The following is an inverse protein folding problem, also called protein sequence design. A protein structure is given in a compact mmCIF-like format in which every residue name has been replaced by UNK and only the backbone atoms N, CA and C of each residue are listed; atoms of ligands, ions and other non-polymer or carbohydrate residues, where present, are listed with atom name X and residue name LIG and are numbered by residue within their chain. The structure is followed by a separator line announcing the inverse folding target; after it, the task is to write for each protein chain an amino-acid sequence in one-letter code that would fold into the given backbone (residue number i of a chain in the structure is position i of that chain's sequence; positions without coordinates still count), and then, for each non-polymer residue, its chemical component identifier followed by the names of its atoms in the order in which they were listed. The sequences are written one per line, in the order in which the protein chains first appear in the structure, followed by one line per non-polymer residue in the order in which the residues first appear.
data_IF_350672472091
#
_entry.id   IF_350672472091
#
_cell.length_a   1.000
_cell.length_b   1.000
_cell.length_c   1.000
_cell.angle_alpha   90.00
_cell.angle_beta   90.00
_cell.angle_gamma   90.00
#
_symmetry.space_group_name_H-M   'P 1'
#
loop_
_entity.id
_entity.type
_entity.pdbx_description
1 polymer ?
#
# COMPACT_ATOMS: atom_id res chain seq x y z
N UNK A 1 -52.52 -8.29 29.29
CA UNK A 1 -50.59 -7.90 28.69
C UNK A 1 -50.72 -6.40 28.01
N UNK A 2 -49.95 -5.10 28.73
CA UNK A 2 -48.35 -4.96 28.80
C UNK A 2 -47.93 -4.45 27.62
N UNK A 3 -47.44 -2.97 27.59
CA UNK A 3 -46.78 -2.28 27.15
C UNK A 3 -46.71 -1.70 25.74
N UNK A 4 -47.01 -0.94 25.13
CA UNK A 4 -46.40 0.73 25.33
C UNK A 4 -44.87 0.23 25.00
N UNK A 5 -44.06 0.93 24.11
CA UNK A 5 -43.26 1.54 23.41
C UNK A 5 -42.86 1.86 21.97
N UNK A 6 -43.98 3.08 21.86
CA UNK A 6 -43.50 4.03 20.63
C UNK A 6 -41.83 4.65 20.86
N UNK A 7 -40.76 4.16 20.16
CA UNK A 7 -39.89 4.80 20.67
C UNK A 7 -39.74 5.92 19.71
N UNK A 8 -40.62 7.04 19.63
CA UNK A 8 -39.95 8.46 19.10
C UNK A 8 -38.46 8.77 18.95
N UNK A 9 -37.89 8.80 17.94
CA UNK A 9 -36.23 8.96 17.67
C UNK A 9 -36.47 10.49 18.05
N UNK A 10 -35.84 11.06 19.02
CA UNK A 10 -35.51 12.65 19.41
C UNK A 10 -34.48 13.01 18.46
N UNK A 11 -35.18 14.19 17.52
CA UNK A 11 -34.79 14.53 16.21
C UNK A 11 -33.03 15.22 17.21
N UNK A 12 -32.11 15.25 16.76
CA UNK A 12 -30.91 15.87 17.20
C UNK A 12 -31.10 17.25 16.20
N UNK A 13 -31.45 18.36 17.06
CA UNK A 13 -31.50 19.58 16.33
C UNK A 13 -30.00 19.82 16.84
N UNK A 14 -28.90 19.58 15.86
CA UNK A 14 -27.59 20.34 16.02
C UNK A 14 -27.88 21.75 15.59
N UNK A 15 -27.67 22.57 16.20
CA UNK A 15 -27.98 23.72 15.88
C UNK A 15 -26.11 24.76 15.55
N UNK A 16 -26.35 25.17 14.73
CA UNK A 16 -25.18 25.42 13.97
C UNK A 16 -25.03 26.79 14.46
N UNK A 17 -23.54 27.09 15.02
CA UNK A 17 -23.05 28.49 15.17
C UNK A 17 -22.61 29.23 14.20
N UNK A 18 -23.10 30.24 13.90
CA UNK A 18 -22.70 30.77 12.45
C UNK A 18 -22.01 31.65 13.55
N UNK A 19 -20.95 31.91 13.72
CA UNK A 19 -19.70 32.67 13.89
C UNK A 19 -18.86 33.03 12.98
N UNK A 20 -19.17 34.23 12.46
CA UNK A 20 -18.74 35.33 11.58
C UNK A 20 -16.56 35.53 11.15
N UNK A 21 -16.43 34.42 12.06
CA UNK A 21 -14.90 34.51 12.16
C UNK A 21 -14.41 33.33 12.41
N UNK A 22 -14.71 32.17 11.68
CA UNK A 22 -14.00 30.66 11.87
C UNK A 22 -12.50 30.37 10.74
N UNK A 23 -12.30 31.25 9.73
CA UNK A 23 -11.27 30.95 8.58
C UNK A 23 -9.70 30.99 9.04
N UNK A 24 -9.52 30.68 10.47
CA UNK A 24 -8.27 30.42 11.35
C UNK A 24 -7.52 29.42 11.95
N UNK A 25 -9.00 28.63 12.30
CA UNK A 25 -8.58 27.71 13.99
C UNK A 25 -8.30 26.38 12.92
N UNK A 26 -8.37 26.13 12.08
CA UNK A 26 -8.27 24.44 11.10
C UNK A 26 -6.93 25.19 10.19
N UNK A 27 -7.01 26.03 9.26
CA UNK A 27 -5.73 26.58 8.40
C UNK A 27 -4.17 26.12 8.68
N UNK A 28 -4.18 26.54 9.99
CA UNK A 28 -2.88 26.72 10.81
C UNK A 28 -2.21 26.05 11.08
N UNK A 29 -3.06 24.48 11.28
CA UNK A 29 -2.41 22.98 11.77
C UNK A 29 -2.36 22.43 10.52
N UNK A 30 -3.13 22.44 9.86
CA UNK A 30 -2.97 22.16 8.51
C UNK A 30 -1.80 22.19 7.40
N UNK A 31 -1.65 23.40 6.96
CA UNK A 31 -0.55 23.79 6.54
C UNK A 31 0.84 23.50 6.98
N UNK A 32 1.02 23.70 8.68
CA UNK A 32 2.12 23.13 9.94
C UNK A 32 2.49 21.65 9.21
N UNK A 33 1.28 20.48 9.47
CA UNK A 33 1.12 18.94 9.46
C UNK A 33 1.57 18.56 8.24
N UNK A 34 0.99 19.12 7.26
CA UNK A 34 1.38 19.02 5.65
C UNK A 34 2.88 19.33 5.60
N UNK A 35 3.47 19.96 5.92
CA UNK A 35 5.03 20.52 5.89
C UNK A 35 5.66 19.29 6.37
N UNK A 36 5.24 19.20 7.43
CA UNK A 36 5.80 18.11 8.32
C UNK A 36 5.88 16.60 7.44
N UNK A 37 4.54 16.42 6.91
CA UNK A 37 4.20 15.51 6.07
C UNK A 37 5.40 15.11 4.88
N UNK A 38 5.28 16.61 4.39
CA UNK A 38 6.13 16.68 3.17
C UNK A 38 7.61 16.37 3.30
N UNK A 39 8.01 16.71 4.23
CA UNK A 39 9.62 16.63 4.38
C UNK A 39 9.89 15.58 4.74
N UNK A 40 8.60 14.25 5.48
CA UNK A 40 8.88 13.14 6.22
C UNK A 40 9.08 12.54 4.87
N UNK A 41 7.17 12.52 3.80
CA UNK A 41 7.78 12.13 2.81
C UNK A 41 9.10 12.27 1.72
N UNK A 42 9.24 13.34 1.71
CA UNK A 42 11.00 13.80 0.60
C UNK A 42 12.52 13.20 0.99
N UNK A 43 12.28 13.19 2.23
CA UNK A 43 13.46 12.08 3.02
C UNK A 43 13.06 10.76 3.26
N UNK A 44 11.90 10.19 2.77
CA UNK A 44 11.91 8.97 2.56
C UNK A 44 12.16 8.25 1.33
N UNK A 45 11.63 8.96 0.47
CA UNK A 45 11.82 9.13 -0.74
C UNK A 45 13.31 9.31 -1.29
N UNK A 46 14.02 10.05 -0.23
CA UNK A 46 15.15 10.18 -0.77
C UNK A 46 16.29 8.74 -0.91
N UNK A 47 15.90 8.39 0.81
CA UNK A 47 16.84 7.08 1.39
C UNK A 47 16.35 6.09 0.57
N UNK A 48 14.76 5.89 0.08
CA UNK A 48 14.32 4.57 -0.47
C UNK A 48 14.80 4.53 -1.78
N UNK A 49 15.95 5.55 -2.69
CA UNK A 49 16.14 5.77 -3.77
C UNK A 49 17.24 5.54 -3.56
N UNK A 50 18.53 5.20 -2.86
CA UNK A 50 19.73 4.85 -2.98
C UNK A 50 19.71 3.35 -2.97
N UNK A 51 20.70 3.15 -3.92
CA UNK A 51 21.30 1.84 -4.32
C UNK A 51 22.36 1.07 -3.11
N UNK A 52 22.29 1.13 -1.90
CA UNK A 52 23.05 0.78 -0.83
C UNK A 52 22.44 0.43 0.25
N UNK A 53 23.06 -0.27 0.95
CA UNK A 53 22.71 -0.83 2.06
C UNK A 53 22.30 0.29 3.55
N UNK A 54 21.09 0.11 3.77
CA UNK A 54 21.01 1.16 4.89
C UNK A 54 21.99 1.65 6.02
N UNK A 55 22.27 2.49 6.35
CA UNK A 55 23.13 3.11 7.37
C UNK A 55 22.70 3.08 8.35
N UNK A 56 23.24 3.12 9.82
CA UNK A 56 23.17 3.55 11.33
C UNK A 56 22.22 5.09 11.05
N UNK A 57 22.53 6.11 10.05
CA UNK A 57 21.52 7.24 9.35
C UNK A 57 20.49 7.21 9.23
N UNK A 58 20.90 6.14 8.35
CA UNK A 58 19.36 6.07 7.61
C UNK A 58 18.50 5.88 8.59
N UNK A 59 18.42 4.81 9.27
CA UNK A 59 17.60 4.16 10.55
C UNK A 59 17.54 5.72 11.81
N UNK A 60 18.27 5.88 12.06
CA UNK A 60 17.81 7.29 12.66
C UNK A 60 17.22 8.23 12.05
N UNK A 61 16.93 8.52 10.86
CA UNK A 61 16.00 9.08 9.97
C UNK A 61 14.75 8.39 10.07
N UNK A 62 15.15 7.08 9.52
CA UNK A 62 13.74 7.21 9.21
C UNK A 62 12.52 6.39 10.41
N UNK A 63 13.53 5.73 11.90
CA UNK A 63 13.09 5.30 12.83
C UNK A 63 13.21 6.02 13.87
N UNK A 64 13.32 7.26 14.34
CA UNK A 64 13.88 8.08 15.10
C UNK A 64 12.87 7.83 16.41
N UNK A 65 12.20 6.49 16.49
CA UNK A 65 11.08 6.03 18.02
C UNK A 65 11.76 5.01 17.85
N UNK A 66 12.52 3.99 17.47
CA UNK A 66 13.52 3.12 17.55
C UNK A 66 11.92 2.12 17.69
N UNK A 67 11.14 2.21 16.91
CA UNK A 67 9.65 1.16 16.61
C UNK A 67 10.42 -0.34 16.07
N UNK A 68 10.27 -1.37 17.09
CA UNK A 68 10.64 -2.77 16.51
C UNK A 68 10.07 -3.25 15.06
N UNK A 69 8.89 -2.68 15.08
CA UNK A 69 8.50 -3.17 13.63
C UNK A 69 8.73 -2.36 12.51
N UNK A 70 9.09 -1.19 12.67
CA UNK A 70 9.98 -0.15 11.47
C UNK A 70 11.53 -0.88 11.28
N UNK A 71 12.27 -1.04 12.32
CA UNK A 71 13.82 -1.43 12.84
C UNK A 71 13.67 -2.86 11.85
N UNK A 72 12.74 -3.59 12.53
CA UNK A 72 12.86 -5.07 11.85
C UNK A 72 12.72 -5.40 10.32
N UNK A 73 11.71 -4.36 9.75
CA UNK A 73 12.00 -3.94 8.29
C UNK A 73 12.40 -3.44 7.49
N UNK A 74 13.51 -2.37 8.29
CA UNK A 74 14.46 -2.21 7.40
C UNK A 74 15.38 -3.11 7.54
N UNK A 75 15.87 -3.71 8.50
CA UNK A 75 16.64 -4.84 8.37
C UNK A 75 16.17 -6.15 7.52
N UNK A 76 15.18 -6.17 6.88
CA UNK A 76 14.68 -7.44 6.14
C UNK A 76 15.06 -6.70 4.55
N UNK A 77 14.69 -5.35 4.25
CA UNK A 77 14.87 -5.07 3.23
C UNK A 77 16.30 -4.93 3.06
N UNK A 78 17.39 -4.44 3.83
CA UNK A 78 18.92 -4.11 3.69
C UNK A 78 18.90 -3.02 3.08
N UNK A 79 18.88 -3.10 1.44
CA UNK A 79 19.20 -2.65 0.28
C UNK A 79 17.58 -1.89 -0.57
N UNK A 80 17.31 -1.25 -0.15
CA UNK A 80 15.85 -0.48 -0.83
C UNK A 80 15.55 -0.85 -2.36
N UNK A 81 16.81 -0.53 -2.98
CA UNK A 81 16.89 -0.71 -4.62
C UNK A 81 16.75 -1.78 -5.29
N UNK A 82 17.29 -2.67 -4.77
CA UNK A 82 17.93 -4.42 -4.64
C UNK A 82 16.46 -4.97 -4.27
N UNK A 83 15.74 -4.68 -3.11
CA UNK A 83 14.43 -5.23 -2.77
C UNK A 83 13.47 -4.90 -3.17
N UNK A 84 13.58 -3.74 -3.98
CA UNK A 84 12.65 -3.27 -5.34
C UNK A 84 12.68 -4.18 -6.27
N UNK A 85 14.00 -4.41 -6.90
CA UNK A 85 14.46 -5.07 -8.17
C UNK A 85 14.07 -6.24 -7.72
N UNK A 86 13.77 -7.34 -7.04
CA UNK A 86 12.93 -8.11 -6.46
C UNK A 86 11.97 -8.21 -6.30
N UNK A 87 11.08 -7.34 -5.60
CA UNK A 87 9.54 -7.25 -5.64
C UNK A 87 9.04 -7.19 -7.35
N UNK A 88 9.99 -6.13 -8.00
CA UNK A 88 9.66 -5.93 -10.05
C UNK A 88 9.94 -7.19 -10.50
N UNK A 89 10.80 -8.03 -9.99
CA UNK A 89 10.75 -9.59 -10.72
C UNK A 89 10.11 -9.82 -10.33
N UNK A 90 8.90 -10.52 -9.44
CA UNK A 90 8.38 -11.39 -8.95
C UNK A 90 6.76 -11.05 -9.17
N UNK A 91 6.99 -9.48 -9.80
CA UNK A 91 5.08 -8.27 -10.13
C UNK A 91 5.56 -9.46 -11.71
N UNK A 92 6.39 -9.08 -12.32
CA UNK A 92 7.44 -9.65 -13.77
C UNK A 92 6.02 -11.39 -13.97
N UNK A 93 7.10 -11.95 -13.36
CA UNK A 93 6.41 -13.58 -13.27
C UNK A 93 5.38 -13.80 -12.67
N UNK A 94 4.65 -13.24 -11.82
CA UNK A 94 3.02 -13.14 -11.89
C UNK A 94 2.32 -12.45 -12.61
N UNK A 95 2.48 -11.13 -13.40
CA UNK A 95 1.98 -11.34 -15.05
C UNK A 95 2.05 -12.18 -16.25
N UNK A 96 3.24 -12.87 -15.79
CA UNK A 96 3.48 -13.86 -16.98
C UNK A 96 2.48 -15.33 -16.75
N UNK A 97 2.69 -15.27 -15.26
CA UNK A 97 1.20 -16.65 -14.96
C UNK A 97 0.55 -16.50 -15.48
N UNK A 98 -0.39 -14.60 -15.12
CA UNK A 98 -1.73 -15.01 -15.27
C UNK A 98 -2.18 -14.65 -16.99
N UNK A 99 -1.27 -14.40 -17.49
CA UNK A 99 -0.74 -14.27 -19.42
C UNK A 99 -1.35 -16.15 -19.73
N UNK A 100 -0.49 -16.84 -19.11
CA UNK A 100 0.03 -17.95 -19.29
C UNK A 100 -1.76 -18.78 -18.88
N UNK A 101 -1.92 -18.54 -18.05
CA UNK A 101 -3.40 -19.23 -17.66
C UNK A 101 -4.57 -18.33 -18.32
N UNK A 102 -4.20 -17.49 -19.23
CA UNK A 102 -6.10 -16.74 -19.74
C UNK A 102 -5.59 -17.46 -21.21
N UNK A 103 -4.62 -18.11 -21.53
CA UNK A 103 -4.59 -18.57 -22.98
C UNK A 103 -5.16 -20.30 -22.79
N UNK A 104 -5.26 -20.93 -21.47
CA UNK A 104 -6.23 -21.97 -21.13
C UNK A 104 -7.59 -21.83 -21.02
N UNK A 105 -8.06 -22.55 -21.95
CA UNK A 105 -9.78 -22.13 -22.22
C UNK A 105 -10.54 -22.56 -20.88
N UNK A 106 -9.86 -23.77 -20.32
CA UNK A 106 -10.65 -23.61 -18.86
C UNK A 106 -10.91 -22.57 -18.12
N UNK A 107 -10.04 -21.60 -18.14
CA UNK A 107 -9.87 -20.85 -17.39
C UNK A 107 -10.80 -19.41 -18.03
N UNK A 108 -11.50 -19.34 -18.76
CA UNK A 108 -12.39 -18.61 -19.39
C UNK A 108 -13.84 -18.39 -18.66
N UNK A 109 -13.94 -19.51 -17.95
CA UNK A 109 -15.17 -18.98 -16.75
C UNK A 109 -14.97 -19.21 -15.46
N UNK A 110 -13.79 -18.97 -15.15
CA UNK A 110 -12.93 -18.91 -13.40
C UNK A 110 -13.63 -17.04 -13.39
N UNK A 111 -13.94 -17.65 -12.23
CA UNK A 111 -14.25 -16.63 -11.46
C UNK A 111 -13.72 -16.43 -10.16
N UNK A 112 -12.69 -15.03 -9.85
CA UNK A 112 -12.31 -14.82 -8.60
C UNK A 112 -13.07 -14.37 -7.67
N UNK A 113 -12.77 -14.06 -6.59
CA UNK A 113 -13.19 -13.18 -5.17
C UNK A 113 -14.18 -12.06 -5.72
N UNK A 114 -15.48 -11.82 -5.26
CA UNK A 114 -16.01 -10.58 -5.86
C UNK A 114 -16.33 -10.68 -7.60
N UNK A 115 -16.37 -12.14 -7.75
CA UNK A 115 -16.85 -11.88 -9.32
C UNK A 115 -15.66 -11.15 -10.54
N UNK A 116 -14.49 -11.30 -9.77
CA UNK A 116 -13.43 -10.59 -10.71
C UNK A 116 -12.96 -11.27 -11.70
N UNK A 117 -12.50 -10.72 -12.82
CA UNK A 117 -11.99 -12.15 -13.98
C UNK A 117 -10.56 -12.29 -13.96
N UNK A 118 -10.00 -13.06 -14.61
CA UNK A 118 -8.34 -13.28 -14.59
C UNK A 118 -8.01 -11.85 -15.31
N UNK A 119 -8.64 -11.17 -16.38
CA UNK A 119 -8.27 -10.17 -17.31
C UNK A 119 -8.12 -9.23 -16.64
N UNK A 120 -9.10 -8.70 -15.46
CA UNK A 120 -9.39 -7.58 -14.77
C UNK A 120 -7.87 -7.84 -13.73
N UNK A 121 -7.51 -9.24 -13.13
CA UNK A 121 -6.49 -9.43 -12.33
C UNK A 121 -5.10 -9.40 -13.19
N UNK A 122 -5.26 -9.70 -14.12
CA UNK A 122 -4.09 -8.92 -15.28
C UNK A 122 -4.10 -8.00 -15.20
N UNK A 123 -4.84 -7.06 -15.53
CA UNK A 123 -5.10 -4.90 -15.77
C UNK A 123 -4.32 -4.68 -14.27
N UNK A 124 -4.78 -5.57 -13.11
CA UNK A 124 -4.61 -4.55 -11.95
C UNK A 124 -2.71 -5.02 -11.87
N UNK A 125 -2.25 -6.03 -12.00
CA UNK A 125 -1.26 -6.45 -12.08
C UNK A 125 0.00 -5.59 -13.12
N UNK A 126 -0.75 -5.93 -14.42
CA UNK A 126 0.04 -4.98 -15.57
C UNK A 126 0.34 -3.61 -15.37
N UNK A 127 -0.62 -2.89 -14.46
CA UNK A 127 -0.78 -1.72 -14.52
C UNK A 127 0.18 -1.25 -13.38
N UNK A 128 0.72 -1.87 -12.20
CA UNK A 128 1.53 -1.81 -10.86
C UNK A 128 2.33 -2.05 -11.54
N UNK A 129 2.93 -2.97 -12.68
CA UNK A 129 4.08 -3.68 -12.97
C UNK A 129 4.97 -2.33 -14.02
N UNK A 130 4.39 -1.70 -14.93
CA UNK A 130 4.38 -0.52 -15.61
C UNK A 130 4.55 0.89 -14.45
N UNK A 131 3.59 1.14 -13.50
CA UNK A 131 3.35 2.20 -13.19
C UNK A 131 4.60 2.25 -12.03
N UNK A 132 5.36 1.18 -11.18
CA UNK A 132 6.30 0.99 -10.46
C UNK A 132 7.41 1.38 -10.70
N UNK A 133 7.98 0.82 -12.06
CA UNK A 133 9.53 1.12 -12.72
C UNK A 133 9.59 2.51 -13.74
N UNK A 134 10.03 3.40 -13.12
CA UNK A 134 9.98 4.69 -13.85
C UNK A 134 10.90 4.63 -15.51
N UNK A 135 10.75 5.36 -16.18
CA UNK A 135 11.22 5.39 -17.33
C UNK A 135 12.54 5.37 -17.39
N UNK A 136 13.03 6.32 -16.04
CA UNK A 136 14.49 6.32 -15.49
C UNK A 136 15.41 5.12 -14.92
N UNK A 137 15.01 4.16 -14.99
CA UNK A 137 14.94 3.36 -14.01
C UNK A 137 14.78 3.36 -12.90
N UNK A 138 13.99 4.22 -12.07
CA UNK A 138 13.81 4.24 -10.53
C UNK A 138 12.50 3.61 -10.45
N UNK A 139 12.31 3.54 -8.94
CA UNK A 139 11.22 3.12 -8.58
C UNK A 139 10.74 3.96 -8.55
N UNK A 140 9.03 4.08 -8.22
CA UNK A 140 8.02 4.64 -7.70
C UNK A 140 7.28 4.46 -6.30
N UNK A 141 8.43 5.01 -5.60
CA UNK A 141 7.47 4.36 -4.03
C UNK A 141 6.82 4.23 -3.78
N UNK A 142 6.04 5.12 -4.34
CA UNK A 142 4.27 5.41 -3.82
C UNK A 142 3.82 4.18 -4.69
N UNK A 143 3.69 3.43 -5.20
CA UNK A 143 3.49 1.86 -5.85
C UNK A 143 3.51 0.82 -4.50
N UNK A 144 3.92 1.16 -3.44
CA UNK A 144 4.43 -0.03 -2.67
C UNK A 144 3.17 -0.52 -2.00
N UNK A 145 2.88 0.75 -1.49
CA UNK A 145 1.21 0.17 -0.85
C UNK A 145 0.50 -0.67 -0.97
N UNK A 146 -0.08 0.15 -2.86
CA UNK A 146 -0.65 -0.72 -3.70
C UNK A 146 -0.48 -2.14 -4.01
N UNK A 147 1.32 -2.12 -3.98
CA UNK A 147 1.34 -3.75 -4.40
C UNK A 147 1.41 -4.49 -3.62
N UNK A 148 1.70 -4.13 -1.78
CA UNK A 148 1.17 -4.62 -0.67
C UNK A 148 -0.16 -5.22 -0.64
N UNK A 149 -0.99 -4.59 -0.61
CA UNK A 149 -2.44 -4.30 -0.66
C UNK A 149 -2.79 -5.33 -1.92
N UNK A 150 -2.75 -4.97 -2.91
CA UNK A 150 -3.07 -6.03 -4.15
C UNK A 150 -2.67 -7.91 -4.00
N UNK A 151 -0.97 -7.64 -3.29
CA UNK A 151 -0.65 -9.12 -2.98
C UNK A 151 -1.35 -9.98 -1.90
N UNK A 152 -1.85 -9.10 -0.63
CA UNK A 152 -2.40 -9.80 0.26
C UNK A 152 -3.63 -10.03 0.03
N UNK A 153 -4.73 -8.86 -0.60
CA UNK A 153 -5.52 -9.75 -0.81
C UNK A 153 -5.85 -10.68 -1.48
N UNK A 154 -5.06 -11.09 -2.93
CA UNK A 154 -4.61 -12.20 -3.69
C UNK A 154 -4.04 -13.22 -2.91
N UNK A 155 -3.25 -13.60 -2.28
CA UNK A 155 -2.99 -14.43 -1.13
C UNK A 155 -4.29 -14.65 0.05
N UNK A 156 -5.15 -13.66 0.37
CA UNK A 156 -6.01 -14.54 1.29
C UNK A 156 -7.43 -14.80 0.80
N UNK A 157 -7.56 -14.06 -0.20
CA UNK A 157 -8.77 -14.26 -1.54
C UNK A 157 -8.59 -15.55 -2.44
N UNK A 158 -7.79 -15.15 -3.24
CA UNK A 158 -7.44 -15.93 -4.81
C UNK A 158 -6.49 -16.68 -4.77
N UNK A 159 -5.73 -17.36 -3.41
CA UNK A 159 -4.90 -18.88 -3.14
C UNK A 159 -5.22 -19.98 -4.59
N UNK A 160 -6.45 -19.75 -4.20
CA UNK A 160 -7.01 -21.17 -5.35
C UNK A 160 -6.41 -21.24 -6.56
N UNK A 161 -6.05 -20.13 -7.05
CA UNK A 161 -5.19 -20.03 -8.06
C UNK A 161 -3.75 -20.32 -8.91
N UNK A 162 -3.13 -20.97 -7.22
CA UNK A 162 -1.88 -21.43 -7.41
C UNK A 162 -0.98 -20.86 -7.63
N UNK A 163 -0.52 -19.24 -8.09
CA UNK A 163 0.39 -18.61 -8.53
C UNK A 163 1.12 -18.68 -7.60
N UNK A 164 2.69 -18.96 -7.94
CA UNK A 164 3.89 -19.35 -7.51
C UNK A 164 4.46 -17.72 -7.08
N UNK A 165 5.32 -17.97 -5.98
CA UNK A 165 6.03 -16.74 -5.09
C UNK A 165 5.27 -15.67 -4.78
N UNK A 166 3.71 -15.64 -4.60
CA UNK A 166 3.03 -14.67 -4.09
C UNK A 166 3.36 -14.86 -2.51
N UNK A 167 3.93 -15.56 -1.85
CA UNK A 167 3.77 -15.34 -0.06
C UNK A 167 5.58 -14.67 -0.15
N UNK A 168 6.42 -14.96 -1.20
CA UNK A 168 7.31 -14.00 -1.24
C UNK A 168 7.37 -12.59 -1.60
N UNK A 169 6.69 -12.38 -2.32
CA UNK A 169 5.83 -10.98 -3.08
C UNK A 169 5.41 -10.23 -1.67
N UNK A 170 4.30 -11.17 -1.07
CA UNK A 170 3.78 -10.36 0.08
C UNK A 170 4.51 -10.23 0.96
N UNK A 171 5.52 -10.74 1.77
CA UNK A 171 6.86 -10.61 2.54
C UNK A 171 7.77 -9.45 2.34
N UNK A 172 8.33 -9.48 1.08
CA UNK A 172 8.58 -8.32 0.79
C UNK A 172 8.28 -6.88 0.47
N UNK A 173 6.86 -6.81 -0.24
CA UNK A 173 5.96 -5.70 -0.50
C UNK A 173 5.56 -5.00 0.90
N UNK A 174 5.53 -6.57 2.19
CA UNK A 174 4.85 -6.13 3.17
C UNK A 174 6.01 -5.46 4.01
N UNK A 175 7.42 -5.77 3.77
CA UNK A 175 8.77 -5.15 4.43
C UNK A 175 8.56 -3.93 4.53
N UNK A 176 8.80 -3.50 2.45
CA UNK A 176 8.91 -1.91 1.93
C UNK A 176 7.57 -1.53 2.44
N UNK A 177 6.60 -1.91 2.04
CA UNK A 177 5.01 -0.75 3.03
C UNK A 177 4.84 -0.58 4.54
N UNK A 178 5.64 -1.24 5.43
CA UNK A 178 5.86 -0.64 6.28
C UNK A 178 7.10 0.13 6.64
N UNK A 179 8.09 0.50 6.00
CA UNK A 179 8.90 1.77 5.92
C UNK A 179 7.73 3.07 5.52
N UNK A 180 7.56 2.29 3.96
CA UNK A 180 6.76 3.63 3.29
C UNK A 180 5.54 4.94 4.09
N UNK A 181 4.38 3.76 4.89
CA UNK A 181 3.65 4.12 5.63
C UNK A 181 3.76 4.72 6.91
N UNK A 182 3.73 5.67 7.36
CA UNK A 182 3.80 6.11 8.46
C UNK A 182 3.04 5.88 9.58
N UNK A 183 3.88 5.52 10.52
CA UNK A 183 3.38 4.86 11.80
C UNK A 183 2.56 5.24 12.79
#
# INVERSE_FOLDING_TARGET
GLLALEGELTPILVQMVKSANMNGLLDNDIESLSGCQQRVKARLHEIMQKDEIFTEEDFDRLAPTCSSSLVNSMNAVENPVSTCDQVYTLVQSLTSQIRKRLEDPKSADLQLYHSETLEMMLQRWSKLERDFRMKSGRYDISKIPDIYDCVKYDVQHNSSLGLEDTLELFKLSRALANIVIPQ
#
